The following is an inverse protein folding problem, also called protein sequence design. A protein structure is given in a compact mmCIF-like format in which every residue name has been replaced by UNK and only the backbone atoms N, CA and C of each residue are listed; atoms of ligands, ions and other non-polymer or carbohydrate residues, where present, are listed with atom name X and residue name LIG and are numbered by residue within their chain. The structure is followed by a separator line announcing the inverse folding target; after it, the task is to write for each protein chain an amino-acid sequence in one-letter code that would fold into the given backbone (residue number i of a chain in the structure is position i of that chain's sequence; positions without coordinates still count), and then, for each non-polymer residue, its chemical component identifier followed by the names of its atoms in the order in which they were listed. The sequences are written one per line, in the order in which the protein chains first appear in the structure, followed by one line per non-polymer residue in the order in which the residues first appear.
data_IF_405892002779
#
_entry.id   IF_405892002779
#
_cell.length_a   1.000
_cell.length_b   1.000
_cell.length_c   1.000
_cell.angle_alpha   90.00
_cell.angle_beta   90.00
_cell.angle_gamma   90.00
#
_symmetry.space_group_name_H-M   'P 1'
#
loop_
_entity.id
_entity.type
_entity.pdbx_description
1 polymer ?
#
# COMPACT_ATOMS: atom_id res chain seq x y z
N UNK A 1 -13.41 8.20 28.46
CA UNK A 1 -12.69 9.11 27.55
C UNK A 1 -11.22 9.04 28.57
N UNK A 2 -10.13 8.53 27.79
CA UNK A 2 -8.91 8.75 27.88
C UNK A 2 -8.29 9.81 27.02
N UNK A 3 -8.22 10.90 27.51
CA UNK A 3 -7.44 11.99 26.41
C UNK A 3 -5.98 11.90 26.96
N UNK A 4 -5.30 11.27 25.88
CA UNK A 4 -3.80 10.91 25.81
C UNK A 4 -2.88 12.33 25.21
N UNK A 5 -2.52 13.17 26.30
CA UNK A 5 -2.47 14.97 26.02
C UNK A 5 -1.17 14.09 25.35
N UNK A 6 -1.00 13.93 23.97
CA UNK A 6 0.53 13.80 23.14
C UNK A 6 1.64 15.14 23.98
N UNK A 7 2.22 15.50 24.76
CA UNK A 7 3.40 16.15 24.87
C UNK A 7 4.33 16.07 23.60
N UNK A 8 4.28 17.13 22.97
CA UNK A 8 5.20 17.08 21.95
C UNK A 8 6.76 16.44 22.05
N UNK A 9 6.92 16.03 22.41
CA UNK A 9 8.36 15.31 22.65
C UNK A 9 8.93 15.88 21.50
N UNK A 10 10.08 16.72 21.58
CA UNK A 10 11.72 16.56 20.57
C UNK A 10 12.04 15.36 20.43
N UNK A 11 11.82 14.58 19.57
CA UNK A 11 12.37 13.54 19.51
C UNK A 11 14.60 14.12 19.29
N UNK A 12 15.01 13.70 20.17
CA UNK A 12 16.33 13.74 20.84
C UNK A 12 17.07 12.94 19.47
N UNK A 13 16.99 11.78 19.63
CA UNK A 13 17.47 10.85 18.86
C UNK A 13 16.63 9.56 18.13
N UNK A 14 17.10 9.09 17.46
CA UNK A 14 16.53 7.83 16.26
C UNK A 14 15.76 6.46 17.10
N UNK A 15 16.67 6.45 18.14
CA UNK A 15 16.39 5.53 19.54
C UNK A 15 15.22 6.17 20.06
N UNK A 16 15.06 7.24 20.15
CA UNK A 16 14.05 7.94 21.11
C UNK A 16 12.73 7.45 20.20
N UNK A 17 12.71 8.01 18.76
CA UNK A 17 11.47 7.44 17.93
C UNK A 17 11.69 6.44 18.21
N UNK A 18 12.02 5.25 18.01
CA UNK A 18 11.65 4.07 17.73
C UNK A 18 11.11 3.96 18.90
N UNK A 19 11.11 4.30 20.26
CA UNK A 19 11.17 3.77 21.56
C UNK A 19 9.57 4.12 21.22
N UNK A 20 9.25 5.31 21.05
CA UNK A 20 7.84 5.90 20.77
C UNK A 20 7.08 5.16 19.47
N UNK A 21 7.44 4.85 18.62
CA UNK A 21 6.88 3.48 17.94
C UNK A 21 6.30 2.41 18.48
N UNK A 22 7.26 2.26 19.26
CA UNK A 22 6.93 0.85 19.98
C UNK A 22 5.71 1.26 20.62
N UNK A 23 5.93 1.90 21.48
CA UNK A 23 5.03 2.38 22.54
C UNK A 23 2.99 2.65 21.84
N UNK A 24 3.36 3.18 20.66
CA UNK A 24 2.30 3.59 19.73
C UNK A 24 1.57 2.40 19.44
N UNK A 25 2.66 1.49 18.71
CA UNK A 25 2.24 0.51 17.93
C UNK A 25 1.37 -0.73 19.19
N UNK A 26 1.96 -0.59 20.09
CA UNK A 26 1.57 -2.17 20.74
C UNK A 26 0.06 -1.86 21.83
N UNK A 27 -0.51 -1.05 21.43
CA UNK A 27 -1.76 -0.77 21.57
C UNK A 27 -3.01 -1.52 20.07
N UNK A 28 -2.01 -1.89 18.93
CA UNK A 28 -3.25 -2.47 17.81
C UNK A 28 -2.09 -3.50 17.68
N UNK A 29 -0.91 -3.99 17.82
CA UNK A 29 -0.15 -4.87 16.94
C UNK A 29 0.71 -6.14 18.70
N UNK A 30 0.44 -7.08 18.28
CA UNK A 30 1.38 -8.28 18.95
C UNK A 30 3.04 -7.29 19.14
N UNK A 31 3.51 -7.96 20.45
CA UNK A 31 5.20 -7.10 20.60
C UNK A 31 6.09 -7.44 19.28
N UNK A 32 6.18 -8.58 18.93
CA UNK A 32 6.76 -8.98 17.57
C UNK A 32 6.30 -8.32 16.13
N UNK A 33 4.91 -7.97 15.75
CA UNK A 33 4.53 -7.16 14.70
C UNK A 33 5.15 -5.96 14.88
N UNK A 34 4.75 -5.42 16.41
CA UNK A 34 5.12 -3.79 16.47
C UNK A 34 6.50 -3.42 16.24
N UNK A 35 7.22 -4.36 16.51
CA UNK A 35 8.45 -4.03 16.09
C UNK A 35 9.18 -4.65 14.97
N UNK A 36 8.69 -5.71 13.90
CA UNK A 36 9.03 -5.15 12.76
C UNK A 36 8.00 -4.31 12.22
N UNK A 37 7.19 -3.47 12.38
CA UNK A 37 6.38 -2.41 11.77
C UNK A 37 7.59 -1.13 12.22
N UNK A 38 7.70 -0.90 13.68
CA UNK A 38 8.81 0.11 13.82
C UNK A 38 10.11 0.26 12.98
N UNK A 39 10.56 -1.34 12.70
CA UNK A 39 12.14 -1.71 11.52
C UNK A 39 11.52 -0.92 10.39
N UNK A 40 10.39 -1.24 9.95
CA UNK A 40 10.10 -0.65 8.75
C UNK A 40 9.85 0.70 8.39
N UNK A 41 9.06 1.44 9.61
CA UNK A 41 8.74 2.84 9.56
C UNK A 41 10.45 3.48 9.45
N UNK A 42 11.10 2.78 10.49
CA UNK A 42 12.52 3.83 10.65
C UNK A 42 13.31 3.53 9.05
N UNK A 43 13.24 2.91 8.26
CA UNK A 43 14.39 2.10 7.00
C UNK A 43 13.40 2.86 5.69
N UNK A 44 12.44 2.69 5.30
CA UNK A 44 11.31 3.36 4.77
C UNK A 44 10.90 4.82 4.72
N UNK A 45 10.93 5.34 6.03
CA UNK A 45 10.88 6.73 5.56
C UNK A 45 12.27 7.74 6.18
N UNK A 46 12.85 6.67 6.24
CA UNK A 46 14.47 7.82 7.39
C UNK A 46 15.49 7.10 6.19
N UNK A 47 15.73 5.62 6.21
CA UNK A 47 17.10 4.88 5.92
C UNK A 47 17.60 4.73 6.80
N UNK A 48 16.95 4.63 8.11
CA UNK A 48 17.59 4.06 8.99
C UNK A 48 17.67 2.31 9.09
N UNK A 49 18.72 2.11 9.09
CA UNK A 49 18.76 0.92 9.89
C UNK A 49 18.65 0.03 10.88
N UNK A 50 18.19 -0.99 10.86
CA UNK A 50 18.74 -1.94 12.40
C UNK A 50 19.91 -1.12 13.47
N UNK A 51 21.23 -1.21 12.93
CA UNK A 51 22.58 -1.00 13.18
C UNK A 51 22.31 0.40 14.04
N UNK A 52 21.82 1.40 12.76
CA UNK A 52 21.88 2.69 13.51
C UNK A 52 21.21 3.49 14.72
N UNK A 53 19.77 2.33 14.75
CA UNK A 53 19.00 2.82 15.91
C UNK A 53 19.54 2.02 17.13
N UNK A 54 20.17 1.12 17.05
CA UNK A 54 21.03 0.21 18.19
C UNK A 54 21.69 1.05 18.55
N UNK A 55 22.76 1.30 17.85
CA UNK A 55 24.33 2.41 18.27
C UNK A 55 24.23 3.44 17.90
N UNK A 56 22.72 4.22 17.93
CA UNK A 56 22.28 5.52 18.30
C UNK A 56 23.38 6.67 17.85
N UNK A 57 23.77 6.43 16.21
CA UNK A 57 24.01 7.14 15.80
C UNK A 57 23.97 8.00 15.14
N UNK A 58 22.65 8.34 15.07
CA UNK A 58 21.80 10.08 14.67
C UNK A 58 21.69 10.42 15.83
N UNK A 59 22.32 11.17 16.47
CA UNK A 59 22.15 12.04 17.77
C UNK A 59 21.02 13.49 17.68
N UNK A 60 20.83 13.66 16.65
CA UNK A 60 19.74 14.88 16.34
C UNK A 60 19.16 15.08 15.60
N UNK A 61 17.81 14.73 15.26
CA UNK A 61 16.88 14.69 13.99
C UNK A 61 16.84 16.43 13.73
N UNK A 62 16.93 16.63 12.30
CA UNK A 62 16.75 17.57 12.00
C UNK A 62 15.07 18.26 12.31
N UNK A 63 14.28 19.41 11.47
CA UNK A 63 13.12 20.12 12.32
C UNK A 63 12.44 18.82 11.22
N UNK A 64 12.45 19.17 10.22
CA UNK A 64 11.95 18.52 9.15
C UNK A 64 12.07 16.56 9.63
N UNK A 65 12.48 15.89 9.93
CA UNK A 65 12.27 14.57 10.16
C UNK A 65 11.90 14.86 11.60
N UNK A 66 12.04 15.90 12.45
CA UNK A 66 11.09 15.46 13.68
C UNK A 66 9.89 15.52 13.31
N UNK A 67 9.09 16.40 12.72
CA UNK A 67 8.03 16.83 11.99
C UNK A 67 7.52 15.42 11.51
N UNK A 68 8.28 14.99 10.30
CA UNK A 68 7.70 13.83 9.80
C UNK A 68 7.15 12.54 10.86
N UNK A 69 8.53 12.71 11.86
CA UNK A 69 8.13 11.46 12.43
C UNK A 69 6.81 11.75 13.63
N UNK A 70 7.18 13.12 14.18
CA UNK A 70 5.55 13.10 14.69
C UNK A 70 4.18 13.16 13.82
N UNK A 71 3.91 13.51 12.77
CA UNK A 71 3.36 12.87 11.66
C UNK A 71 2.55 11.55 11.73
N UNK A 72 3.63 10.54 11.43
CA UNK A 72 4.01 8.89 11.44
C UNK A 72 3.42 8.74 12.61
N UNK A 73 3.19 9.10 13.93
CA UNK A 73 2.90 8.71 15.26
C UNK A 73 2.05 8.98 15.06
N UNK A 74 1.74 9.93 15.09
CA UNK A 74 -0.15 9.95 15.15
C UNK A 74 -1.03 9.20 14.43
N UNK A 75 -0.60 9.22 12.92
CA UNK A 75 -1.50 8.23 12.14
C UNK A 75 -1.51 6.69 12.74
N UNK A 76 -0.12 6.22 13.29
CA UNK A 76 0.12 4.80 13.45
C UNK A 76 -1.06 4.72 15.23
N UNK A 77 -0.82 5.50 15.74
CA UNK A 77 -1.33 5.74 16.88
C UNK A 77 -2.81 5.73 17.19
N UNK A 78 -3.32 6.56 15.82
CA UNK A 78 -4.81 6.10 15.64
C UNK A 78 -4.94 4.81 14.86
N UNK A 79 -4.08 3.73 14.75
CA UNK A 79 -4.80 2.25 14.39
C UNK A 79 -4.64 2.53 12.54
N UNK A 80 -3.50 3.59 12.31
CA UNK A 80 -3.48 3.75 10.53
C UNK A 80 -2.73 2.71 10.36
N UNK A 81 -2.96 1.74 8.93
CA UNK A 81 -2.38 1.34 8.12
C UNK A 81 -1.16 1.76 8.03
N UNK A 82 0.34 0.90 8.23
CA UNK A 82 1.51 1.36 8.11
C UNK A 82 1.72 1.34 6.71
N UNK A 83 1.28 1.14 6.04
CA UNK A 83 1.32 1.27 4.56
C UNK A 83 0.68 2.22 3.70
N UNK A 84 -0.60 2.87 4.61
CA UNK A 84 -0.80 4.16 4.09
C UNK A 84 -0.56 5.12 4.85
N UNK A 85 0.40 5.04 5.82
CA UNK A 85 1.15 6.28 6.39
C UNK A 85 2.59 5.95 5.82
N UNK A 86 3.57 5.25 5.13
CA UNK A 86 4.03 5.24 4.53
C UNK A 86 4.14 5.58 2.73
N UNK A 87 2.52 5.32 2.30
CA UNK A 87 2.62 5.55 1.25
C UNK A 87 2.71 4.45 0.37
N UNK A 88 2.80 3.59 0.83
CA UNK A 88 3.58 2.08 -0.39
C UNK A 88 3.52 1.39 0.48
N UNK A 89 3.46 -0.15 -0.68
CA UNK A 89 3.36 -1.22 -0.09
C UNK A 89 4.65 -1.87 -1.47
N UNK A 90 5.36 -3.27 -0.88
CA UNK A 90 5.98 -3.89 -1.84
C UNK A 90 4.93 -5.30 -2.71
N UNK A 91 4.38 -5.10 -3.88
CA UNK A 91 3.77 -6.53 -4.69
C UNK A 91 4.36 -7.26 -6.03
N UNK A 92 4.37 -8.12 -5.58
CA UNK A 92 4.92 -8.70 -6.98
C UNK A 92 6.67 -8.62 -6.97
N UNK A 93 7.31 -7.78 -5.61
CA UNK A 93 8.78 -7.76 -5.67
C UNK A 93 8.72 -6.15 -6.45
N UNK A 94 7.62 -5.13 -6.36
CA UNK A 94 7.90 -3.94 -6.95
C UNK A 94 6.97 -2.77 -6.16
N UNK A 95 7.54 -1.82 -5.47
CA UNK A 95 7.02 -0.48 -5.02
C UNK A 95 5.45 -0.17 -5.15
N UNK A 96 4.34 -0.10 -4.73
CA UNK A 96 3.28 0.39 -5.67
C UNK A 96 3.03 1.60 -4.39
N UNK A 97 2.52 2.56 -5.02
CA UNK A 97 2.03 4.16 -3.97
C UNK A 97 0.29 3.11 -3.89
N UNK A 98 -0.16 3.51 -2.78
CA UNK A 98 -1.19 3.16 -1.71
C UNK A 98 -1.62 4.25 -1.15
N UNK A 99 -2.77 4.77 -0.91
CA UNK A 99 -3.78 5.91 -0.38
C UNK A 99 -4.87 5.02 0.51
N UNK A 100 -5.62 5.75 1.13
CA UNK A 100 -6.54 4.87 1.59
C UNK A 100 -8.03 4.99 0.59
N UNK A 101 -8.14 5.77 -0.66
CA UNK A 101 -8.50 5.40 -1.57
C UNK A 101 -8.80 3.88 -2.45
N UNK A 102 -7.73 2.56 -2.18
CA UNK A 102 -7.34 1.37 -2.84
C UNK A 102 -6.87 0.29 -1.50
N UNK A 103 -7.28 -0.53 -1.74
CA UNK A 103 -6.76 -1.58 -0.82
C UNK A 103 -5.92 -1.71 -0.91
N UNK A 104 -5.08 -2.03 0.19
CA UNK A 104 -3.50 -2.52 0.31
C UNK A 104 -3.53 -3.96 -0.74
N UNK A 105 -2.35 -3.71 -1.61
CA UNK A 105 -2.08 -5.15 -2.03
C UNK A 105 -1.75 -6.22 -1.44
N UNK A 106 -2.58 -7.83 -1.79
CA UNK A 106 -2.31 -8.51 -0.61
C UNK A 106 -1.27 -9.65 -1.41
N UNK A 107 -0.47 -10.41 -0.48
CA UNK A 107 0.20 -11.48 -0.47
C UNK A 107 -0.28 -12.30 -1.96
N UNK A 108 -1.67 -12.70 -1.48
CA UNK A 108 -2.49 -13.97 -2.21
C UNK A 108 -2.70 -13.49 -3.46
N UNK A 109 -2.86 -12.11 -3.66
CA UNK A 109 -3.14 -11.84 -5.22
C UNK A 109 -2.00 -12.11 -5.65
N UNK A 110 -0.68 -12.11 -5.35
CA UNK A 110 0.39 -12.60 -6.17
C UNK A 110 0.36 -13.63 -6.54
N UNK A 111 -0.01 -14.42 -5.95
CA UNK A 111 -0.39 -16.22 -6.58
C UNK A 111 -1.12 -16.18 -7.58
N UNK A 112 -2.17 -15.07 -7.51
CA UNK A 112 -3.42 -14.82 -9.07
C UNK A 112 -2.93 -14.64 -9.75
N UNK A 113 -1.75 -13.41 -9.98
CA UNK A 113 -1.14 -12.70 -11.19
C UNK A 113 0.06 -13.77 -11.76
N UNK A 114 0.41 -14.53 -10.85
CA UNK A 114 1.68 -15.76 -11.45
C UNK A 114 0.80 -16.61 -12.42
N UNK A 115 -0.15 -16.96 -11.86
CA UNK A 115 -1.03 -18.07 -12.23
C UNK A 115 -2.11 -17.15 -13.47
N UNK A 116 -2.13 -16.21 -13.63
CA UNK A 116 -2.83 -15.96 -14.69
C UNK A 116 -1.59 -15.67 -15.72
N UNK A 117 -0.89 -14.77 -15.20
CA UNK A 117 0.69 -14.81 -16.30
C UNK A 117 1.16 -15.83 -17.21
N UNK A 118 0.66 -17.28 -16.17
CA UNK A 118 1.52 -18.63 -16.95
C UNK A 118 1.09 -19.18 -17.49
N UNK A 119 -0.83 -19.15 -16.66
CA UNK A 119 -1.72 -20.43 -17.56
C UNK A 119 -2.60 -19.72 -18.83
N UNK A 120 -2.46 -18.30 -18.70
CA UNK A 120 -3.60 -17.83 -19.71
C UNK A 120 -2.91 -17.52 -21.41
N UNK A 121 -3.52 -18.31 -21.89
CA UNK A 121 -3.16 -18.64 -23.59
C UNK A 121 -3.88 -17.16 -24.34
N UNK A 122 -4.58 -16.23 -23.65
CA UNK A 122 -4.72 -15.04 -24.61
C UNK A 122 -3.96 -13.67 -24.32
N UNK A 123 -4.14 -12.80 -24.89
CA UNK A 123 -3.25 -11.81 -25.14
C UNK A 123 -4.11 -10.13 -24.62
N UNK A 124 -5.65 -10.72 -24.58
CA UNK A 124 -6.43 -9.36 -23.90
C UNK A 124 -6.80 -9.46 -22.66
N UNK A 125 -6.49 -8.99 -21.41
CA UNK A 125 -6.75 -8.87 -20.07
C UNK A 125 -7.98 -7.78 -19.77
N UNK A 126 -8.18 -7.91 -18.89
CA UNK A 126 -9.27 -6.93 -17.93
C UNK A 126 -9.15 -7.44 -16.68
N UNK A 127 -8.72 -6.11 -15.85
CA UNK A 127 -8.84 -6.19 -14.21
C UNK A 127 -10.27 -5.45 -13.81
N UNK A 128 -10.97 -5.95 -12.92
CA UNK A 128 -12.29 -5.38 -12.69
C UNK A 128 -11.89 -5.40 -11.29
N UNK A 129 -12.11 -3.82 -10.63
CA UNK A 129 -11.75 -3.28 -9.79
C UNK A 129 -10.32 -3.39 -9.22
N UNK A 130 -9.73 -2.62 -10.40
CA UNK A 130 -8.45 -2.64 -10.35
C UNK A 130 -7.54 -1.92 -9.07
N UNK A 131 -7.93 -0.91 -8.19
CA UNK A 131 -7.41 -0.11 -7.08
C UNK A 131 -6.27 0.44 -7.39
N UNK A 132 -4.86 -0.21 -6.93
CA UNK A 132 -4.02 0.40 -6.93
C UNK A 132 -3.44 -0.50 -8.41
N UNK A 133 -3.87 -0.58 -8.96
CA UNK A 133 -3.94 -1.04 -10.42
C UNK A 133 -2.64 -2.51 -10.50
N UNK A 134 -2.66 -2.92 -9.09
CA UNK A 134 -1.66 -3.93 -8.87
C UNK A 134 -1.54 -5.45 -9.32
N UNK A 135 -2.41 -5.55 -10.06
CA UNK A 135 -2.74 -7.03 -10.90
C UNK A 135 -2.35 -6.59 -12.35
N UNK A 136 -3.51 -5.62 -13.02
CA UNK A 136 -2.86 -5.26 -14.41
C UNK A 136 -1.49 -4.85 -14.50
N UNK A 137 -1.08 -3.79 -13.79
CA UNK A 137 0.61 -3.88 -13.81
C UNK A 137 1.23 -4.72 -14.05
N UNK A 138 1.21 -5.69 -12.90
CA UNK A 138 1.88 -6.57 -12.87
C UNK A 138 1.85 -7.60 -14.10
N UNK A 139 0.64 -7.91 -14.56
CA UNK A 139 0.52 -9.09 -15.61
C UNK A 139 1.05 -7.79 -17.03
N UNK A 140 0.60 -6.75 -16.96
CA UNK A 140 1.69 -6.05 -18.06
C UNK A 140 2.92 -6.09 -18.28
N UNK A 141 3.25 -5.93 -16.97
CA UNK A 141 5.17 -6.16 -16.81
C UNK A 141 5.76 -7.26 -17.28
N UNK A 142 4.84 -8.82 -16.42
CA UNK A 142 5.33 -10.12 -17.03
C UNK A 142 4.75 -10.58 -18.43
N UNK A 143 3.69 -10.09 -18.80
CA UNK A 143 3.12 -10.24 -20.33
C UNK A 143 3.56 -9.00 -21.44
N UNK A 144 4.81 -8.50 -21.66
CA UNK A 144 5.18 -7.23 -21.94
C UNK A 144 4.24 -7.04 -23.58
N UNK A 145 3.75 -8.05 -24.17
CA UNK A 145 3.55 -8.24 -25.44
C UNK A 145 1.36 -8.59 -25.35
N UNK A 146 1.05 -8.30 -24.13
CA UNK A 146 -0.45 -8.06 -23.70
C UNK A 146 -0.87 -6.78 -23.77
N UNK A 147 -2.24 -6.61 -24.42
CA UNK A 147 -2.82 -5.50 -24.34
C UNK A 147 -3.73 -6.00 -23.01
N UNK A 148 -3.47 -5.09 -21.81
CA UNK A 148 -4.00 -4.81 -20.76
C UNK A 148 -5.00 -3.24 -19.97
N UNK A 149 -6.21 -3.86 -19.77
CA UNK A 149 -7.65 -2.74 -19.84
C UNK A 149 -7.48 -2.86 -18.19
N UNK A 150 -8.02 -2.08 -17.36
CA UNK A 150 -8.12 -2.19 -16.11
C UNK A 150 -9.26 -1.12 -16.10
N UNK A 151 -10.62 -1.59 -15.25
CA UNK A 151 -11.36 -0.77 -14.44
C UNK A 151 -11.53 -0.86 -13.30
N UNK A 152 -12.37 0.87 -12.75
CA UNK A 152 -12.58 0.60 -11.48
C UNK A 152 -13.79 1.73 -11.10
N UNK A 153 -14.94 1.53 -10.55
CA UNK A 153 -15.86 2.53 -10.26
C UNK A 153 -15.46 3.92 -9.62
N UNK A 154 -14.30 3.65 -9.00
CA UNK A 154 -13.78 4.97 -8.26
C UNK A 154 -12.61 5.69 -9.07
N UNK A 155 -12.73 7.16 -9.37
CA UNK A 155 -11.62 7.80 -9.60
C UNK A 155 -10.54 8.22 -9.16
N UNK A 156 -10.96 7.72 -8.30
CA UNK A 156 -9.58 8.44 -7.17
C UNK A 156 -8.44 6.64 -7.14
N UNK A 157 -9.49 5.76 -7.30
CA UNK A 157 -8.29 4.46 -7.81
C UNK A 157 -7.66 4.15 -8.80
N UNK A 158 -8.62 5.12 -9.69
CA UNK A 158 -7.91 5.14 -11.32
C UNK A 158 -6.65 6.10 -11.05
N UNK A 159 -6.43 7.57 -10.08
CA UNK A 159 -5.51 8.21 -10.14
C UNK A 159 -4.23 7.98 -9.74
N UNK A 160 -4.77 6.98 -8.84
CA UNK A 160 -3.48 5.96 -7.83
C UNK A 160 -3.08 5.06 -8.71
N UNK A 161 -3.34 4.24 -9.32
CA UNK A 161 -3.28 3.29 -10.42
C UNK A 161 -2.67 4.26 -11.69
N UNK A 162 -2.86 4.66 -12.50
CA UNK A 162 -1.90 5.43 -13.20
C UNK A 162 -0.90 5.80 -12.46
N UNK A 163 -1.09 6.60 -11.43
CA UNK A 163 0.60 6.43 -10.99
C UNK A 163 1.29 5.64 -10.66
N UNK A 164 1.45 4.85 -10.46
CA UNK A 164 1.78 3.43 -10.27
C UNK A 164 2.43 3.22 -11.37
N UNK A 165 1.24 2.87 -12.81
CA UNK A 165 1.38 2.60 -13.97
C UNK A 165 2.96 3.60 -14.57
N UNK A 166 2.92 4.98 -14.20
CA UNK A 166 3.82 5.97 -15.00
C UNK A 166 4.91 5.64 -14.17
N UNK A 167 5.51 5.22 -12.51
CA UNK A 167 6.30 4.98 -12.10
C UNK A 167 7.02 3.86 -12.14
N UNK A 168 6.13 2.72 -13.08
CA UNK A 168 6.95 1.29 -13.00
C UNK A 168 6.83 1.04 -14.60
N UNK A 169 6.81 2.27 -15.37
CA UNK A 169 6.60 2.11 -17.02
C UNK A 169 5.66 0.72 -17.29
N UNK A 170 4.50 0.58 -16.90
CA UNK A 170 3.80 -0.23 -17.53
C UNK A 170 2.68 0.48 -18.39
N UNK A 171 2.38 -0.21 -19.51
CA UNK A 171 1.46 0.42 -20.14
C UNK A 171 0.07 -0.14 -20.28
N UNK A 172 -0.48 0.50 -19.21
CA UNK A 172 -1.86 -0.49 -19.27
C UNK A 172 -3.05 0.87 -19.43
N UNK A 173 -4.00 0.28 -19.89
CA UNK A 173 -5.25 1.01 -20.23
C UNK A 173 -6.45 1.19 -19.15
N UNK A 174 -6.31 2.33 -18.29
CA UNK A 174 -7.35 2.53 -17.11
C UNK A 174 -8.55 3.54 -17.56
N UNK A 175 -9.74 2.89 -16.94
CA UNK A 175 -10.54 3.48 -17.20
C UNK A 175 -11.95 3.65 -15.99
N UNK A 176 -12.70 4.79 -15.60
CA UNK A 176 -13.14 4.53 -14.50
C UNK A 176 -14.98 4.29 -15.42
N UNK A 177 -15.41 2.82 -14.50
CA UNK A 177 -16.52 2.07 -14.95
C UNK A 177 -17.11 1.22 -14.59
N UNK A 178 -18.15 1.32 -14.23
CA UNK A 178 -18.75 0.27 -13.86
C UNK A 178 -19.62 -1.07 -14.17
N UNK A 179 -18.95 -2.09 -13.93
CA UNK A 179 -18.98 -3.18 -14.29
C UNK A 179 -20.42 -3.65 -14.69
N UNK A 180 -21.19 -3.42 -14.31
CA UNK A 180 -22.91 -3.66 -14.30
C UNK A 180 -23.18 -2.84 -15.29
N UNK A 181 -22.55 -1.38 -15.57
CA UNK A 181 -23.68 -0.72 -16.64
C UNK A 181 -22.57 -0.52 -17.69
N UNK A 182 -21.38 -1.07 -18.03
CA UNK A 182 -20.25 -1.06 -18.74
C UNK A 182 -20.51 -1.39 -20.19
N UNK A 183 -20.62 -0.84 -21.24
CA UNK A 183 -20.29 -1.64 -22.56
C UNK A 183 -19.48 -3.14 -22.53
N UNK A 184 -19.71 -3.97 -23.18
CA UNK A 184 -18.77 -5.42 -23.62
C UNK A 184 -17.32 -4.88 -23.70
N UNK A 185 -16.81 -5.36 -22.90
CA UNK A 185 -15.15 -5.21 -23.88
C UNK A 185 -14.73 -6.33 -24.00
N UNK A 186 -14.13 -6.30 -25.53
CA UNK A 186 -13.05 -7.57 -25.73
C UNK A 186 -11.91 -8.10 -24.77
N UNK A 187 -12.17 -8.77 -24.22
CA UNK A 187 -11.08 -9.56 -23.20
C UNK A 187 -11.16 -11.29 -23.31
N UNK A 188 -10.09 -11.47 -23.85
CA UNK A 188 -9.95 -13.18 -23.29
C UNK A 188 -9.41 -13.58 -21.92
N UNK A 189 -9.46 -12.65 -21.18
CA UNK A 189 -9.54 -13.25 -19.77
C UNK A 189 -10.05 -12.21 -18.94
N UNK A 190 -10.73 -11.90 -17.71
CA UNK A 190 -11.08 -11.02 -16.85
C UNK A 190 -10.13 -11.65 -15.37
N UNK A 191 -9.68 -10.83 -15.09
CA UNK A 191 -8.99 -11.22 -13.27
C UNK A 191 -10.23 -10.40 -12.63
N UNK A 192 -10.00 -10.40 -11.20
CA UNK A 192 -10.45 -9.64 -9.97
C UNK A 192 -10.17 -10.08 -9.03
N UNK A 193 -10.06 -9.29 -8.53
CA UNK A 193 -9.96 -9.30 -6.31
C UNK A 193 -11.27 -7.94 -5.56
N UNK A 194 -12.41 -8.48 -5.70
CA UNK A 194 -13.17 -7.91 -5.47
C UNK A 194 -13.19 -7.75 -3.96
N UNK A 195 -13.17 -6.41 -3.55
CA UNK A 195 -13.46 -6.58 -1.98
C UNK A 195 -14.84 -7.67 -1.30
N UNK A 196 -14.05 -8.24 -0.19
CA UNK A 196 -15.21 -9.53 0.66
C UNK A 196 -16.11 -8.30 1.36
N UNK A 197 -17.38 -8.54 0.66
CA UNK A 197 -18.58 -7.42 1.88
C UNK A 197 -19.35 -8.80 2.31
N UNK A 198 -19.00 -8.58 3.56
CA UNK A 198 -19.98 -9.64 4.66
C UNK A 198 -21.39 -9.25 4.42
N UNK A 199 -22.47 -10.20 4.37
CA UNK A 199 -23.29 -9.67 5.22
C UNK A 199 -24.59 -9.22 5.18
N UNK A 200 -23.79 -9.07 6.75
CA UNK A 200 -24.07 -7.66 7.50
C UNK A 200 -23.81 -6.39 7.15
N UNK A 201 -22.80 -5.48 6.00
CA UNK A 201 -22.59 -4.64 5.28
C UNK A 201 -23.08 -3.99 4.17
N UNK A 202 -23.92 -5.08 3.94
CA UNK A 202 -25.36 -5.37 2.87
C UNK A 202 -26.23 -4.39 3.22
N UNK A 203 -26.56 -3.98 4.13
CA UNK A 203 -27.67 -3.47 5.01
C UNK A 203 -27.67 -1.35 4.45
N UNK A 204 -26.61 -0.90 4.87
CA UNK A 204 -26.55 0.27 4.74
C UNK A 204 -26.10 0.51 2.62
#
# INVERSE_FOLDING_TARGET
MHVYIFYFHYFCSVKDFYRQLLAVLASHYEAREAQAIAFLVCEEAFGWRKTDIYADKVSQLSTAEQERAAFMLRRLGAGEPVQYVLGATCFDGRPFYVTPAVLIPRPETEELVRWVAEAARGQHFLDVGTGSGCIAISLKLRRPEATVCAWDISPEAIDVAHKNAECLGADVQFEVQDLFTAPPKPATVVVSNPPYICEKERAE
#
